data_IF_468639868450
#
_entry.id   IF_468639868450
#
_cell.length_a   1.000
_cell.length_b   1.000
_cell.length_c   1.000
_cell.angle_alpha   90.00
_cell.angle_beta   90.00
_cell.angle_gamma   90.00
#
_symmetry.space_group_name_H-M   'P 1'
#
loop_
_entity.id
_entity.type
_entity.pdbx_description
1 polymer ?
#
# COMPACT_ATOMS: atom_id res chain seq x y z
N UNK A 1 50.80 -44.06 28.37
CA UNK A 1 51.32 -44.11 29.85
C UNK A 1 53.08 -44.75 30.15
N UNK A 2 53.71 -42.93 29.95
CA UNK A 2 53.45 -41.80 30.33
C UNK A 2 55.49 -41.44 30.75
N UNK A 3 55.60 -40.66 29.61
CA UNK A 3 56.69 -39.87 29.59
C UNK A 3 57.00 -39.10 31.44
N UNK A 4 57.48 -40.09 31.93
CA UNK A 4 58.11 -39.53 33.43
C UNK A 4 59.25 -38.85 32.98
N UNK A 5 59.58 -37.49 32.47
CA UNK A 5 60.35 -36.79 32.32
C UNK A 5 61.46 -36.70 33.94
N UNK A 6 62.59 -37.88 34.14
CA UNK A 6 63.72 -37.63 35.24
C UNK A 6 63.99 -36.96 35.29
N UNK A 7 63.08 -35.81 35.91
CA UNK A 7 63.96 -34.32 36.17
C UNK A 7 64.41 -33.97 37.74
N UNK A 8 65.17 -34.29 38.49
CA UNK A 8 65.37 -34.15 39.71
C UNK A 8 65.69 -33.06 40.03
N UNK A 9 65.34 -32.39 41.58
CA UNK A 9 64.93 -31.14 41.90
C UNK A 9 66.40 -30.63 41.78
N UNK A 10 66.57 -29.08 41.19
CA UNK A 10 68.45 -28.90 41.17
C UNK A 10 67.88 -27.75 42.93
N UNK A 11 69.67 -28.06 43.17
CA UNK A 11 70.01 -27.12 44.60
C UNK A 11 70.97 -26.09 43.45
N UNK A 12 71.51 -24.97 44.32
CA UNK A 12 72.34 -24.01 43.96
C UNK A 12 74.08 -24.71 43.30
N UNK A 13 73.70 -25.74 43.75
CA UNK A 13 74.94 -26.70 43.95
C UNK A 13 74.95 -28.16 42.98
N UNK A 14 73.32 -28.61 42.13
CA UNK A 14 73.40 -29.41 41.22
C UNK A 14 72.25 -29.99 41.28
N UNK A 15 72.13 -31.36 41.43
CA UNK A 15 71.17 -31.86 41.64
C UNK A 15 70.61 -32.59 42.94
N UNK A 16 69.60 -32.24 43.55
CA UNK A 16 69.35 -32.61 44.84
C UNK A 16 70.11 -34.59 45.41
N UNK A 17 70.90 -34.63 45.89
CA UNK A 17 71.37 -35.89 46.28
C UNK A 17 70.60 -37.00 46.49
N UNK A 18 69.99 -36.09 47.76
CA UNK A 18 68.69 -37.13 48.44
C UNK A 18 67.79 -38.02 47.26
N UNK A 19 67.35 -36.68 46.48
CA UNK A 19 66.56 -37.19 45.67
C UNK A 19 66.76 -38.16 44.94
N UNK A 20 67.97 -38.16 44.11
CA UNK A 20 69.01 -39.02 43.42
C UNK A 20 69.07 -40.51 44.07
N UNK A 21 69.60 -40.18 44.99
CA UNK A 21 69.83 -41.80 45.78
C UNK A 21 68.74 -42.32 45.74
N UNK A 22 67.85 -41.57 46.42
CA UNK A 22 65.88 -42.49 46.53
C UNK A 22 65.97 -42.98 45.23
N UNK A 23 66.19 -42.34 43.83
CA UNK A 23 65.31 -42.74 42.65
C UNK A 23 66.29 -43.78 41.69
N UNK A 24 67.38 -43.99 42.31
CA UNK A 24 68.32 -44.93 42.02
C UNK A 24 67.91 -46.17 42.69
N UNK A 25 67.67 -46.22 44.45
CA UNK A 25 67.59 -46.79 45.09
C UNK A 25 66.06 -47.68 44.73
N UNK A 26 65.69 -46.73 44.19
CA UNK A 26 63.78 -47.45 43.92
C UNK A 26 63.79 -48.08 42.54
N UNK A 27 65.16 -47.53 41.17
CA UNK A 27 65.49 -48.26 40.09
C UNK A 27 66.17 -49.76 40.21
N UNK A 28 66.83 -49.62 41.21
CA UNK A 28 67.96 -51.32 41.43
C UNK A 28 66.95 -51.84 42.08
N UNK A 29 65.46 -51.47 42.87
CA UNK A 29 64.42 -52.40 43.34
C UNK A 29 63.87 -52.61 42.70
N UNK A 30 63.33 -51.92 41.48
CA UNK A 30 62.47 -52.20 40.43
C UNK A 30 63.26 -53.71 39.26
N UNK A 31 64.69 -53.24 38.96
CA UNK A 31 65.38 -54.01 38.37
C UNK A 31 65.64 -55.41 38.97
N UNK A 32 65.53 -55.46 40.04
CA UNK A 32 65.98 -56.77 41.24
C UNK A 32 64.71 -57.56 40.89
N UNK A 33 63.22 -56.45 41.20
CA UNK A 33 61.70 -56.58 41.29
C UNK A 33 61.69 -57.80 39.60
N UNK A 34 62.32 -57.30 38.32
CA UNK A 34 62.33 -57.21 37.03
C UNK A 34 62.89 -58.31 36.68
N UNK A 35 63.89 -58.76 37.30
CA UNK A 35 64.80 -60.11 36.90
C UNK A 35 64.26 -61.25 37.85
N UNK A 36 63.91 -60.93 38.92
CA UNK A 36 63.11 -62.09 39.90
C UNK A 36 61.62 -62.47 38.72
N UNK A 37 61.42 -61.47 38.28
CA UNK A 37 60.26 -62.09 37.50
C UNK A 37 60.28 -62.83 36.04
N UNK A 38 61.49 -62.21 35.46
CA UNK A 38 61.93 -62.95 34.22
C UNK A 38 62.68 -63.90 34.08
N UNK A 39 63.82 -64.36 35.46
CA UNK A 39 63.83 -65.62 36.33
C UNK A 39 62.32 -66.60 35.99
N UNK A 40 61.52 -65.93 36.91
CA UNK A 40 60.41 -66.87 37.20
C UNK A 40 59.63 -67.17 35.70
N UNK A 41 59.16 -66.33 34.85
CA UNK A 41 58.91 -66.33 33.23
C UNK A 41 59.50 -67.69 33.09
N UNK A 42 60.83 -67.26 32.46
CA UNK A 42 62.18 -68.57 32.18
C UNK A 42 61.77 -69.74 32.49
N UNK A 43 61.73 -69.47 34.22
CA UNK A 43 61.12 -71.16 34.56
C UNK A 43 60.43 -71.60 34.42
N UNK A 44 59.55 -70.77 33.82
CA UNK A 44 58.20 -71.24 33.08
C UNK A 44 57.93 -71.65 32.15
N UNK A 45 58.97 -71.09 31.49
CA UNK A 45 58.54 -71.17 29.90
C UNK A 45 59.59 -72.58 29.96
N UNK A 46 60.66 -72.70 30.31
CA UNK A 46 61.29 -74.36 30.67
C UNK A 46 60.53 -75.37 30.85
N UNK A 47 59.87 -74.88 31.98
CA UNK A 47 58.66 -76.02 32.39
C UNK A 47 57.48 -76.51 31.09
N UNK A 48 57.02 -75.38 30.61
CA UNK A 48 55.74 -75.85 29.66
C UNK A 48 56.43 -76.21 28.32
N UNK A 49 57.88 -76.16 28.21
CA UNK A 49 58.60 -76.61 26.86
C UNK A 49 58.93 -78.23 27.35
N UNK A 50 59.48 -78.81 28.44
CA UNK A 50 59.56 -79.96 28.76
C UNK A 50 58.02 -80.77 28.71
N UNK A 51 56.81 -80.01 29.46
CA UNK A 51 55.56 -80.75 29.08
C UNK A 51 54.84 -80.97 27.67
N UNK A 52 55.38 -79.62 26.74
CA UNK A 52 55.51 -80.33 25.56
C UNK A 52 56.08 -81.27 24.66
N UNK A 53 57.07 -81.80 24.98
CA UNK A 53 58.12 -82.42 24.46
C UNK A 53 57.59 -83.68 24.94
N UNK A 54 56.79 -84.04 26.30
CA UNK A 54 56.83 -85.32 26.84
C UNK A 54 55.13 -85.53 25.88
N UNK A 55 54.29 -84.39 25.80
CA UNK A 55 52.81 -85.27 25.59
C UNK A 55 53.42 -84.63 23.87
N UNK A 56 54.33 -84.99 23.08
CA UNK A 56 55.03 -84.67 21.81
C UNK A 56 55.26 -86.20 21.57
N UNK A 57 56.54 -86.64 22.66
CA UNK A 57 56.56 -87.85 22.47
C UNK A 57 55.61 -89.37 23.00
N UNK A 58 54.62 -88.77 23.91
CA UNK A 58 53.66 -89.39 24.06
C UNK A 58 51.92 -89.84 22.82
N UNK A 59 51.87 -88.83 22.03
CA UNK A 59 51.28 -88.53 20.80
C UNK A 59 51.93 -89.21 20.36
N UNK A 60 53.32 -89.35 19.46
CA UNK A 60 53.80 -89.98 18.50
C UNK A 60 53.97 -91.72 19.26
N UNK A 61 54.03 -92.02 20.61
CA UNK A 61 54.20 -93.36 20.93
C UNK A 61 52.36 -93.97 20.49
N UNK A 62 51.34 -93.07 21.10
CA UNK A 62 50.15 -93.39 21.05
C UNK A 62 49.88 -93.56 19.49
N UNK A 63 50.00 -92.73 18.36
CA UNK A 63 50.15 -92.91 17.19
C UNK A 63 50.69 -93.84 16.25
N UNK A 64 52.01 -94.30 16.74
CA UNK A 64 52.67 -95.61 16.58
C UNK A 64 52.02 -97.06 17.35
N UNK A 65 51.25 -96.48 18.06
CA UNK A 65 50.56 -97.61 18.73
C UNK A 65 49.06 -98.06 17.75
N UNK A 66 48.38 -97.01 17.27
CA UNK A 66 47.72 -96.74 16.77
C UNK A 66 47.55 -97.22 15.13
N UNK A 67 49.04 -96.83 14.51
CA UNK A 67 49.55 -97.10 13.38
C UNK A 67 49.41 -98.49 13.57
N UNK A 68 49.61 -99.40 14.30
CA UNK A 68 49.93 -100.90 14.05
C UNK A 68 48.99 -101.90 14.56
N UNK A 69 47.97 -100.91 15.38
CA UNK A 69 46.19 -101.27 15.35
C UNK A 69 45.65 -101.28 14.33
N UNK A 70 45.90 -100.17 13.56
CA UNK A 70 45.26 -100.27 11.85
C UNK A 70 45.69 -100.95 10.92
N UNK A 71 47.11 -101.92 11.08
CA UNK A 71 47.83 -102.65 10.45
C UNK A 71 47.73 -103.85 11.06
N UNK A 72 47.44 -104.39 12.17
CA UNK A 72 46.96 -105.92 12.60
C UNK A 72 45.84 -106.18 11.63
N UNK A 73 45.41 -107.65 10.69
CA UNK A 73 44.14 -107.85 10.23
C UNK A 73 43.39 -107.93 11.94
N UNK A 74 41.76 -107.45 11.84
CA UNK A 74 40.74 -107.08 12.55
C UNK A 74 40.16 -109.26 12.53
N UNK A 75 40.44 -109.51 13.42
CA UNK A 75 39.38 -111.07 13.68
C UNK A 75 38.64 -111.06 13.21
N UNK A 76 37.52 -111.46 12.47
CA UNK A 76 36.45 -112.14 11.95
C UNK A 76 35.20 -111.18 13.05
N UNK A 77 35.35 -111.94 14.42
CA UNK A 77 34.27 -111.37 15.42
C UNK A 77 34.65 -109.87 15.93
N UNK A 78 35.40 -109.19 15.72
CA UNK A 78 35.49 -107.71 16.31
C UNK A 78 35.23 -107.04 15.21
N UNK A 79 34.89 -107.36 13.88
CA UNK A 79 34.44 -106.71 12.84
C UNK A 79 33.27 -105.84 12.78
N UNK A 80 32.56 -106.68 13.61
CA UNK A 80 30.69 -106.54 14.09
C UNK A 80 30.49 -105.66 15.37
N UNK A 81 31.27 -105.69 16.05
CA UNK A 81 31.55 -104.79 17.37
C UNK A 81 31.99 -103.38 16.58
N UNK A 82 33.20 -103.22 15.77
CA UNK A 82 33.71 -102.27 15.18
C UNK A 82 33.10 -101.24 14.07
N UNK A 83 32.22 -102.00 14.07
CA UNK A 83 31.01 -101.77 12.85
C UNK A 83 29.82 -101.03 13.64
N UNK A 84 29.23 -101.52 14.58
CA UNK A 84 28.41 -101.10 15.70
C UNK A 84 28.79 -99.80 15.95
N UNK A 85 29.64 -99.77 16.48
CA UNK A 85 30.58 -98.72 17.05
C UNK A 85 30.75 -97.23 16.50
N UNK A 86 31.35 -97.71 15.11
CA UNK A 86 31.33 -96.44 13.95
C UNK A 86 29.95 -96.08 13.70
N UNK A 87 28.76 -96.91 13.87
CA UNK A 87 27.80 -96.78 13.49
C UNK A 87 27.36 -95.71 14.64
N UNK A 88 27.42 -95.76 15.93
CA UNK A 88 26.60 -95.16 17.23
C UNK A 88 27.73 -93.14 17.15
N UNK A 89 29.68 -93.94 16.49
CA UNK A 89 29.77 -92.55 16.39
C UNK A 89 29.47 -91.73 15.43
N UNK A 90 28.96 -92.08 14.11
CA UNK A 90 28.49 -91.34 13.37
C UNK A 90 26.56 -91.26 13.55
N UNK A 91 26.02 -91.31 14.53
CA UNK A 91 24.78 -90.84 15.00
C UNK A 91 25.27 -89.77 16.11
N UNK A 92 25.92 -89.77 16.59
CA UNK A 92 26.48 -89.09 18.00
C UNK A 92 26.93 -87.66 16.76
N UNK A 93 27.95 -88.01 15.64
CA UNK A 93 28.17 -86.87 14.88
C UNK A 93 26.88 -86.46 14.33
N UNK A 94 26.37 -86.68 13.74
CA UNK A 94 25.15 -86.39 13.11
C UNK A 94 24.32 -85.61 13.85
N UNK A 95 23.93 -85.96 15.31
CA UNK A 95 23.35 -85.37 16.26
C UNK A 95 23.93 -83.89 16.82
N UNK A 96 25.39 -83.92 16.83
CA UNK A 96 26.53 -82.49 16.64
C UNK A 96 26.12 -81.93 16.03
N UNK A 97 26.50 -82.21 14.87
CA UNK A 97 25.93 -81.16 13.26
C UNK A 97 24.59 -80.90 13.39
N UNK A 98 23.43 -81.43 13.32
CA UNK A 98 22.36 -80.97 13.46
C UNK A 98 21.98 -79.87 14.90
N UNK A 99 22.47 -80.30 16.13
CA UNK A 99 22.37 -79.11 16.78
C UNK A 99 23.45 -77.88 16.61
N UNK A 100 24.34 -78.23 16.19
CA UNK A 100 25.05 -77.00 15.89
C UNK A 100 24.65 -76.45 14.79
N UNK A 101 23.99 -76.58 13.40
CA UNK A 101 23.33 -76.26 12.77
C UNK A 101 22.38 -74.95 13.49
N UNK A 102 21.13 -76.04 14.15
CA UNK A 102 20.75 -75.78 14.88
C UNK A 102 20.55 -74.18 15.54
N UNK A 103 21.55 -74.29 16.34
CA UNK A 103 22.14 -73.21 17.32
C UNK A 103 22.45 -72.20 16.48
N UNK A 104 23.96 -72.28 15.15
CA UNK A 104 23.60 -71.32 14.01
C UNK A 104 22.48 -70.65 13.56
N UNK A 105 21.72 -71.29 13.02
CA UNK A 105 20.60 -70.80 12.85
C UNK A 105 19.87 -70.14 13.69
N UNK A 106 19.44 -70.39 15.09
CA UNK A 106 18.53 -69.63 16.25
C UNK A 106 19.40 -68.36 16.06
N UNK A 107 20.58 -68.38 16.27
CA UNK A 107 21.57 -66.72 16.66
C UNK A 107 21.71 -66.14 15.15
N UNK A 108 21.55 -66.93 13.73
CA UNK A 108 21.42 -66.05 12.98
C UNK A 108 19.96 -65.68 12.62
N UNK A 109 18.95 -66.18 13.61
CA UNK A 109 17.68 -65.56 13.45
C UNK A 109 17.59 -64.62 14.36
N UNK A 110 17.49 -64.87 15.38
CA UNK A 110 17.84 -63.30 16.70
C UNK A 110 19.10 -62.39 15.91
N UNK A 111 19.76 -62.39 15.81
CA UNK A 111 20.72 -61.36 14.88
C UNK A 111 19.97 -60.66 13.77
N UNK A 112 19.48 -61.63 13.26
CA UNK A 112 18.42 -60.73 12.20
C UNK A 112 17.09 -59.49 12.89
N UNK A 113 16.28 -60.27 13.55
CA UNK A 113 15.49 -60.01 14.47
C UNK A 113 15.81 -58.84 15.24
N UNK A 114 16.60 -58.98 15.48
CA UNK A 114 17.30 -57.70 16.51
C UNK A 114 17.88 -56.77 15.27
N UNK A 115 17.95 -56.78 14.51
CA UNK A 115 18.68 -55.64 13.45
C UNK A 115 17.75 -55.34 12.63
N UNK A 116 16.53 -55.98 12.41
CA UNK A 116 15.06 -55.43 12.14
C UNK A 116 14.33 -54.62 12.74
N UNK A 117 14.36 -54.90 14.23
CA UNK A 117 13.97 -53.98 15.35
C UNK A 117 14.64 -52.81 15.55
N UNK A 118 16.13 -52.72 15.24
CA UNK A 118 16.97 -51.67 15.25
C UNK A 118 16.66 -50.25 14.04
N UNK A 119 16.53 -50.88 13.25
CA UNK A 119 15.66 -50.34 11.70
C UNK A 119 14.60 -49.70 11.60
N UNK A 120 13.51 -50.81 11.95
CA UNK A 120 12.46 -50.20 12.87
C UNK A 120 12.06 -48.94 13.61
N UNK A 121 13.20 -49.12 15.24
CA UNK A 121 13.15 -48.17 15.74
C UNK A 121 13.84 -46.58 15.13
N UNK A 122 14.67 -46.92 14.07
CA UNK A 122 15.68 -45.82 13.27
C UNK A 122 14.46 -45.03 12.66
N UNK A 123 13.43 -45.96 12.01
CA UNK A 123 12.88 -45.15 10.69
C UNK A 123 11.44 -44.71 11.75
N UNK A 124 10.90 -44.99 12.63
CA UNK A 124 9.97 -44.47 13.59
C UNK A 124 10.41 -43.17 14.14
N UNK A 125 12.01 -42.82 14.54
CA UNK A 125 12.00 -42.17 14.96
C UNK A 125 12.58 -40.87 13.93
N UNK A 126 12.79 -41.62 12.66
CA UNK A 126 12.94 -40.35 11.91
C UNK A 126 11.34 -39.56 10.73
N UNK A 127 10.50 -40.41 11.11
CA UNK A 127 8.85 -40.11 10.72
C UNK A 127 8.49 -39.21 11.80
N UNK A 128 8.83 -39.57 13.66
CA UNK A 128 8.08 -38.48 14.47
C UNK A 128 9.36 -37.41 14.88
N UNK A 129 11.10 -37.48 13.92
CA UNK A 129 10.88 -35.74 13.85
C UNK A 129 10.48 -35.09 12.18
N UNK A 130 10.40 -35.97 10.94
CA UNK A 130 9.43 -35.19 10.26
C UNK A 130 8.21 -34.51 10.50
N UNK A 131 7.43 -34.99 11.40
CA UNK A 131 6.11 -35.11 11.99
C UNK A 131 6.39 -33.76 12.85
N UNK A 132 7.34 -33.64 13.43
CA UNK A 132 7.34 -32.25 14.52
C UNK A 132 7.88 -31.29 13.54
N UNK A 133 8.62 -31.37 12.84
CA UNK A 133 9.38 -30.66 11.44
C UNK A 133 8.10 -29.84 11.05
N UNK A 134 7.16 -30.61 10.50
CA UNK A 134 5.81 -30.21 10.13
C UNK A 134 5.11 -29.57 10.53
N UNK A 135 4.62 -29.58 12.07
CA UNK A 135 4.04 -29.09 12.93
C UNK A 135 4.81 -28.06 13.23
N UNK A 136 6.28 -28.04 13.45
CA UNK A 136 6.90 -26.54 13.61
C UNK A 136 6.95 -25.50 12.23
N UNK A 137 6.88 -26.19 11.32
CA UNK A 137 6.40 -25.30 10.52
C UNK A 137 5.25 -24.74 9.69
N UNK A 138 4.20 -25.74 9.92
CA UNK A 138 2.68 -25.03 10.05
C UNK A 138 2.52 -24.18 11.34
N UNK A 139 3.42 -24.50 11.95
CA UNK A 139 2.73 -23.22 13.05
C UNK A 139 3.70 -21.88 13.12
N UNK A 140 4.74 -22.19 12.40
CA UNK A 140 5.24 -20.94 11.57
C UNK A 140 4.65 -19.96 10.39
N UNK A 141 3.96 -20.75 9.74
CA UNK A 141 3.35 -20.61 8.86
C UNK A 141 2.03 -19.81 9.41
N UNK A 142 1.60 -19.88 10.10
CA UNK A 142 0.50 -19.96 10.58
C UNK A 142 0.00 -18.35 10.94
N UNK A 143 1.25 -18.43 11.70
CA UNK A 143 2.04 -17.10 12.76
C UNK A 143 2.40 -16.20 11.25
N UNK A 144 3.24 -15.95 10.83
CA UNK A 144 3.36 -15.29 9.54
C UNK A 144 2.27 -15.12 8.71
N UNK A 145 1.51 -15.60 8.31
CA UNK A 145 0.06 -15.47 7.64
C UNK A 145 -0.77 -14.64 8.67
N UNK A 146 -0.64 -14.97 10.30
CA UNK A 146 -1.65 -14.29 10.79
C UNK A 146 -1.02 -12.64 10.95
N UNK A 147 0.25 -12.59 11.42
CA UNK A 147 1.09 -11.14 11.06
C UNK A 147 0.74 -10.11 10.09
N UNK A 148 1.03 -11.36 8.59
CA UNK A 148 0.68 -10.34 7.51
C UNK A 148 -0.99 -9.80 7.35
N UNK A 149 -1.68 -10.91 7.55
CA UNK A 149 -3.40 -10.45 7.78
C UNK A 149 -3.12 -9.32 8.67
N UNK A 150 -2.97 -8.81 9.56
CA UNK A 150 -3.10 -8.02 10.27
C UNK A 150 -2.24 -6.99 9.90
N UNK A 151 -1.04 -6.64 9.26
CA UNK A 151 -0.12 -6.09 8.57
C UNK A 151 -0.88 -5.53 7.57
N UNK A 152 -1.63 -6.30 6.83
CA UNK A 152 -2.63 -5.47 5.60
C UNK A 152 -3.93 -5.08 5.96
N UNK A 153 -4.79 -5.45 6.97
CA UNK A 153 -5.81 -5.00 7.55
C UNK A 153 -4.90 -3.51 8.00
N UNK A 154 -4.34 -3.38 8.59
CA UNK A 154 -3.56 -1.96 9.46
C UNK A 154 -3.26 -0.84 7.86
N UNK A 155 -2.99 -1.51 6.73
CA UNK A 155 -2.64 -0.87 5.31
C UNK A 155 -3.61 -0.63 4.92
N UNK A 156 -4.97 -1.38 5.08
CA UNK A 156 -6.13 -0.99 4.61
C UNK A 156 -6.75 0.49 5.29
N UNK A 157 -6.80 -0.19 6.47
CA UNK A 157 -7.77 0.80 7.69
C UNK A 157 -6.40 2.59 7.05
N UNK A 158 -5.58 2.47 7.42
CA UNK A 158 -4.43 3.73 6.75
C UNK A 158 -5.10 4.35 5.26
N UNK A 159 -5.03 3.13 4.72
CA UNK A 159 -5.13 3.81 3.05
C UNK A 159 -6.98 4.47 3.19
N UNK A 160 -7.60 3.84 3.94
CA UNK A 160 -9.38 4.16 3.80
C UNK A 160 -8.82 5.73 4.46
N UNK A 161 -8.17 5.88 5.69
CA UNK A 161 -8.55 7.06 6.14
C UNK A 161 -7.66 7.96 5.38
N UNK A 162 -6.32 7.65 4.57
CA UNK A 162 -5.65 8.89 3.75
C UNK A 162 -6.91 9.22 2.56
N UNK A 163 -7.13 8.01 2.56
CA UNK A 163 -8.35 8.60 1.14
C UNK A 163 -10.10 9.41 1.43
N UNK A 164 -10.59 9.15 2.96
CA UNK A 164 -11.44 10.17 3.62
C UNK A 164 -10.67 11.43 3.48
N UNK A 165 -9.48 11.41 4.42
CA UNK A 165 -8.75 13.20 4.39
C UNK A 165 -8.58 13.56 3.09
N UNK A 166 -8.22 12.69 2.31
CA UNK A 166 -8.35 13.65 0.83
C UNK A 166 -9.48 14.32 0.06
N UNK A 167 -10.77 13.61 0.21
CA UNK A 167 -11.95 13.70 -0.16
C UNK A 167 -12.31 15.02 0.55
N UNK A 168 -12.08 14.79 2.11
CA UNK A 168 -12.47 16.30 2.90
C UNK A 168 -11.93 17.30 2.72
N UNK A 169 -10.46 17.13 2.14
CA UNK A 169 -9.59 18.17 2.10
C UNK A 169 -9.99 19.33 0.57
N UNK A 170 -10.30 18.05 -0.49
CA UNK A 170 -11.24 18.11 -1.67
C UNK A 170 -12.05 19.05 -2.06
N UNK A 171 -12.99 18.26 -0.84
CA UNK A 171 -14.33 19.19 -0.80
C UNK A 171 -14.37 20.81 0.13
N UNK A 172 -13.52 20.40 0.71
CA UNK A 172 -13.34 21.73 1.28
C UNK A 172 -12.20 23.08 0.51
N UNK A 173 -11.69 22.64 -0.48
CA UNK A 173 -11.04 23.43 -1.45
C UNK A 173 -12.17 23.56 -2.49
N UNK A 174 -12.61 22.99 -2.92
CA UNK A 174 -13.85 23.24 -3.84
C UNK A 174 -15.37 24.12 -3.23
N UNK A 175 -15.59 24.18 -1.91
CA UNK A 175 -16.36 24.48 -1.03
C UNK A 175 -15.40 26.02 -0.85
N UNK A 176 -14.56 26.03 -1.04
CA UNK A 176 -13.26 27.86 -0.43
C UNK A 176 -12.93 28.40 -2.16
N UNK A 177 -13.35 28.11 -3.26
CA UNK A 177 -13.38 28.02 -4.65
C UNK A 177 -14.47 28.62 -5.05
N UNK A 178 -15.76 27.77 -4.50
CA UNK A 178 -17.26 28.18 -4.73
C UNK A 178 -17.40 29.73 -4.39
N UNK A 179 -17.08 30.02 -2.52
CA UNK A 179 -17.20 30.93 -2.72
C UNK A 179 -16.25 31.95 -2.74
N UNK A 180 -15.11 32.07 -3.03
CA UNK A 180 -14.62 33.10 -3.91
C UNK A 180 -15.05 33.41 -5.05
N UNK A 181 -15.58 32.30 -5.80
CA UNK A 181 -16.31 32.64 -7.21
C UNK A 181 -17.56 33.27 -6.80
N UNK A 182 -18.52 33.49 -6.21
CA UNK A 182 -19.81 33.70 -5.69
C UNK A 182 -19.79 35.09 -5.29
N UNK A 183 -18.47 35.44 -4.50
CA UNK A 183 -17.78 37.09 -4.16
C UNK A 183 -17.34 37.77 -5.10
N UNK A 184 -16.61 37.28 -5.76
CA UNK A 184 -16.46 37.46 -7.55
C UNK A 184 -17.56 37.84 -8.17
N UNK A 185 -17.97 37.43 -8.25
CA UNK A 185 -19.86 37.56 -9.16
C UNK A 185 -20.63 38.49 -8.52
N UNK A 186 -20.49 38.73 -7.13
CA UNK A 186 -21.48 39.46 -6.21
C UNK A 186 -20.59 41.15 -6.18
N UNK A 187 -19.11 41.12 -6.09
CA UNK A 187 -18.30 42.50 -6.47
C UNK A 187 -18.58 43.16 -7.97
N UNK A 188 -18.59 41.96 -9.08
CA UNK A 188 -18.67 42.32 -10.05
C UNK A 188 -20.36 42.82 -10.80
N UNK A 189 -21.21 42.14 -9.82
CA UNK A 189 -22.76 42.56 -10.03
C UNK A 189 -22.94 44.07 -9.51
N UNK A 190 -22.42 44.02 -8.24
CA UNK A 190 -22.55 45.50 -7.48
C UNK A 190 -21.80 46.52 -8.15
N UNK A 191 -20.64 46.35 -8.91
CA UNK A 191 -20.04 47.03 -9.95
C UNK A 191 -20.70 47.38 -11.01
N UNK A 192 -21.04 46.42 -11.65
CA UNK A 192 -21.98 46.47 -12.79
C UNK A 192 -23.56 47.59 -13.00
N UNK A 193 -23.99 47.79 -11.44
CA UNK A 193 -25.27 48.08 -10.96
C UNK A 193 -25.12 49.58 -10.17
N UNK A 194 -23.50 49.70 -10.11
CA UNK A 194 -22.91 51.08 -9.77
C UNK A 194 -22.54 51.94 -11.03
N UNK A 195 -22.44 50.83 -12.30
CA UNK A 195 -22.03 51.61 -13.72
C UNK A 195 -23.54 52.31 -14.22
N UNK A 196 -24.37 51.13 -14.23
CA UNK A 196 -25.72 51.86 -14.37
C UNK A 196 -26.84 52.95 -13.96
N UNK A 197 -26.47 52.62 -12.40
CA UNK A 197 -27.28 53.82 -11.29
C UNK A 197 -26.55 55.36 -11.89
N UNK A 198 -25.14 55.21 -11.88
CA UNK A 198 -24.38 56.42 -12.55
C UNK A 198 -24.62 56.86 -13.87
N UNK A 199 -24.74 55.95 -14.59
CA UNK A 199 -25.32 56.70 -16.40
C UNK A 199 -26.88 56.79 -15.71
N UNK A 200 -27.47 55.99 -15.61
CA UNK A 200 -29.15 56.54 -14.67
C UNK A 200 -28.74 58.10 -14.42
N UNK A 201 -28.34 58.23 -13.38
CA UNK A 201 -28.11 59.68 -12.24
C UNK A 201 -27.96 60.70 -13.63
N UNK A 202 -26.53 60.55 -14.62
CA UNK A 202 -26.23 61.27 -15.22
C UNK A 202 -27.32 61.46 -16.68
N UNK A 203 -28.06 60.28 -17.26
CA UNK A 203 -29.21 60.74 -18.05
C UNK A 203 -30.40 61.72 -17.25
N UNK A 204 -30.48 61.20 -16.40
CA UNK A 204 -31.50 62.40 -15.52
C UNK A 204 -31.37 63.79 -15.18
N UNK A 205 -29.87 63.78 -14.93
CA UNK A 205 -29.46 65.32 -15.07
C UNK A 205 -29.52 66.36 -16.55
N UNK A 206 -28.97 65.86 -17.35
CA UNK A 206 -29.22 66.11 -18.72
C UNK A 206 -30.40 65.90 -18.98
N UNK A 207 -31.42 65.36 -18.89
CA UNK A 207 -33.03 64.94 -18.76
C UNK A 207 -33.86 66.31 -17.97
N UNK A 208 -33.32 66.76 -16.92
CA UNK A 208 -33.53 67.60 -15.95
C UNK A 208 -33.24 69.06 -16.82
N UNK A 209 -31.67 69.16 -17.33
CA UNK A 209 -31.15 70.66 -17.63
C UNK A 209 -32.12 70.48 -19.29
N UNK A 210 -32.18 69.88 -20.21
CA UNK A 210 -33.08 69.76 -21.06
C UNK A 210 -34.20 70.44 -20.98
N UNK A 211 -34.90 69.98 -19.49
CA UNK A 211 -36.45 70.21 -19.67
C UNK A 211 -35.96 71.78 -19.17
N UNK A 212 -35.31 72.01 -18.33
CA UNK A 212 -35.12 73.48 -17.46
C UNK A 212 -35.13 74.44 -18.64
N UNK A 213 -33.73 74.04 -19.59
CA UNK A 213 -33.74 75.10 -20.95
C UNK A 213 -34.91 75.38 -21.83
N UNK A 214 -35.22 74.02 -21.65
CA UNK A 214 -37.10 74.41 -22.74
C UNK A 214 -37.87 75.46 -22.19
N UNK A 215 -37.83 74.51 -21.16
CA UNK A 215 -38.82 75.86 -19.72
C UNK A 215 -38.44 77.48 -19.94
N UNK A 216 -37.24 77.29 -20.22
CA UNK A 216 -36.81 79.03 -20.00
C UNK A 216 -36.98 79.67 -21.37
N UNK A 217 -36.13 79.18 -22.54
CA UNK A 217 -37.18 79.57 -23.88
C UNK A 217 -38.27 79.47 -23.76
N UNK A 218 -39.23 78.75 -23.27
CA UNK A 218 -40.61 78.68 -23.60
C UNK A 218 -41.04 79.68 -23.00
N UNK A 219 -40.38 79.98 -21.42
CA UNK A 219 -40.79 81.21 -20.95
C UNK A 219 -40.47 82.27 -21.71
N UNK A 220 -39.65 82.65 -22.28
CA UNK A 220 -38.97 83.87 -23.20
C UNK A 220 -39.97 84.01 -24.54
N UNK A 221 -40.31 82.63 -24.96
CA UNK A 221 -41.20 83.08 -26.20
C UNK A 221 -42.27 83.32 -25.73
N UNK A 222 -43.20 82.50 -24.82
CA UNK A 222 -44.44 83.49 -24.13
C UNK A 222 -44.42 85.09 -23.34
N UNK A 223 -43.08 84.87 -22.98
CA UNK A 223 -42.65 86.55 -22.96
C UNK A 223 -42.76 87.34 -23.88
N UNK A 224 -41.98 87.11 -25.29
CA UNK A 224 -42.27 88.16 -26.34
C UNK A 224 -43.54 87.71 -26.92
N UNK A 225 -44.21 86.49 -26.62
CA UNK A 225 -45.65 86.93 -27.83
C UNK A 225 -46.37 87.98 -26.43
N UNK A 226 -46.36 87.76 -25.43
CA UNK A 226 -46.92 88.86 -24.68
C UNK A 226 -46.90 90.54 -24.94
N UNK A 227 -45.44 90.49 -25.06
CA UNK A 227 -44.58 91.81 -25.70
C UNK A 227 -45.45 92.08 -26.77
N UNK A 228 -45.35 91.71 -27.92
CA UNK A 228 -45.89 91.69 -29.20
C UNK A 228 -47.76 91.84 -29.04
N UNK A 229 -48.20 91.29 -28.53
CA UNK A 229 -49.59 91.49 -28.13
C UNK A 229 -50.23 92.80 -27.33
N UNK A 230 -49.34 93.02 -26.48
CA UNK A 230 -49.11 94.21 -25.82
C UNK A 230 -48.80 95.78 -27.05
N UNK A 231 -47.68 95.28 -27.45
CA UNK A 231 -47.46 96.51 -28.54
C UNK A 231 -48.89 96.62 -29.53
N UNK A 232 -48.98 95.06 -30.31
CA UNK A 232 -50.47 95.62 -31.51
C UNK A 232 -51.50 95.72 -30.47
N UNK A 233 -52.06 95.23 -28.91
CA UNK A 233 -53.13 96.45 -28.42
C UNK A 233 -52.50 97.92 -28.30
N UNK A 234 -51.21 98.07 -27.77
CA UNK A 234 -51.08 99.91 -27.95
C UNK A 234 -51.23 100.23 -28.95
N UNK A 235 -50.67 99.56 -30.23
CA UNK A 235 -51.14 99.85 -31.84
C UNK A 235 -52.52 100.65 -31.60
N UNK A 236 -53.43 99.46 -31.64
CA UNK A 236 -55.07 98.86 -31.84
C UNK A 236 -55.34 100.81 -31.13
N UNK A 237 -55.08 100.55 -29.82
CA UNK A 237 -55.69 101.67 -28.66
C UNK A 237 -54.79 103.22 -29.57
N UNK A 238 -54.05 103.25 -29.79
CA UNK A 238 -53.12 104.81 -30.64
C UNK A 238 -54.32 104.78 -32.14
N UNK A 239 -54.67 103.79 -32.54
CA UNK A 239 -55.59 104.04 -33.87
C UNK A 239 -56.76 104.08 -33.53
N UNK A 240 -57.45 103.30 -32.31
CA UNK A 240 -58.78 103.72 -32.20
C UNK A 240 -58.50 105.37 -31.29
N UNK A 241 -57.44 105.77 -30.73
CA UNK A 241 -57.51 107.28 -30.15
C UNK A 241 -57.34 108.54 -31.60
N UNK A 242 -56.58 107.86 -32.51
CA UNK A 242 -56.64 108.34 -33.90
C UNK A 242 -58.08 108.58 -34.49
N UNK A 243 -58.72 107.10 -34.64
CA UNK A 243 -59.88 107.13 -35.27
C UNK A 243 -60.89 108.00 -34.09
N UNK A 244 -60.73 107.97 -33.14
CA UNK A 244 -61.56 109.12 -32.13
C UNK A 244 -61.29 110.58 -32.38
N UNK A 245 -59.98 110.99 -32.55
CA UNK A 245 -59.71 111.72 -33.10
C UNK A 245 -59.65 112.67 -34.11
N UNK A 246 -59.50 111.47 -35.58
CA UNK A 246 -60.31 111.95 -36.70
C UNK A 246 -62.02 111.75 -36.64
N UNK A 247 -62.48 111.09 -35.84
CA UNK A 247 -64.55 111.49 -35.29
C UNK A 247 -64.49 112.30 -34.86
N UNK A 248 -63.59 113.15 -33.59
CA UNK A 248 -63.73 114.64 -33.46
C UNK A 248 -63.37 115.36 -34.44
N UNK A 249 -62.57 115.41 -35.38
CA UNK A 249 -62.26 116.12 -36.20
C UNK A 249 -63.47 116.27 -37.40
N UNK A 250 -63.73 114.98 -37.82
CA UNK A 250 -64.84 114.52 -38.21
C UNK A 250 -66.41 115.13 -37.79
N UNK A 251 -66.17 115.47 -36.37
CA UNK A 251 -67.75 116.55 -36.18
C UNK A 251 -67.06 117.64 -35.84
N UNK A 252 -65.77 118.54 -36.03
CA UNK A 252 -65.41 119.71 -35.72
C UNK A 252 -65.72 120.28 -37.41
N UNK A 253 -65.41 119.18 -38.57
CA UNK A 253 -65.73 119.24 -40.12
C UNK A 253 -67.46 119.27 -40.21
N UNK A 254 -67.95 118.30 -39.52
CA UNK A 254 -69.40 118.11 -39.82
C UNK A 254 -70.11 119.32 -39.20
N UNK A 255 -70.04 119.64 -38.67
CA UNK A 255 -70.42 121.41 -38.17
C UNK A 255 -70.59 122.52 -39.37
N UNK A 256 -69.77 121.80 -40.21
CA UNK A 256 -69.93 122.95 -41.89
C UNK A 256 -70.29 122.57 -42.84
N UNK A 257 -71.10 121.28 -42.78
CA UNK A 257 -72.20 121.11 -44.25
C UNK A 257 -73.16 120.02 -43.72
N UNK A 258 -74.18 120.72 -43.31
CA UNK A 258 -75.58 120.34 -43.90
C UNK A 258 -75.65 120.95 -45.18
N UNK A 259 -76.85 120.14 -46.23
CA UNK A 259 -77.33 118.53 -46.25
C UNK A 259 -77.27 118.79 -47.73
N UNK A 260 -77.68 117.25 -47.97
CA UNK A 260 -77.80 116.81 -49.08
C UNK A 260 -78.15 115.24 -49.37
N UNK A 261 -79.10 114.82 -48.81
CA UNK A 261 -80.49 114.21 -50.05
C UNK A 261 -80.35 114.30 -51.32
N UNK A 262 -79.23 112.81 -51.66
CA UNK A 262 -79.01 111.61 -53.15
C UNK A 262 -78.54 111.48 -52.82
N UNK A 263 -78.31 110.71 -52.35
CA UNK A 263 -77.68 108.77 -53.20
C UNK A 263 -78.13 107.81 -51.86
N UNK A 264 -79.22 107.35 -51.76
CA UNK A 264 -80.04 105.83 -51.15
C UNK A 264 -80.51 105.19 -52.14
N UNK A 265 -79.66 104.33 -52.89
CA UNK A 265 -79.84 103.28 -53.71
C UNK A 265 -79.08 102.63 -54.23
N UNK A 266 -78.43 101.83 -54.04
CA UNK A 266 -78.72 100.01 -53.74
C UNK A 266 -78.06 99.20 -52.83
N UNK A 267 -78.75 98.82 -51.94
CA UNK A 267 -77.80 97.85 -50.82
C UNK A 267 -79.08 96.26 -51.22
N UNK A 268 -78.46 95.67 -51.67
CA UNK A 268 -78.95 94.17 -51.83
C UNK A 268 -78.23 93.10 -51.78
N UNK A 269 -77.22 92.48 -51.46
CA UNK A 269 -77.41 90.76 -50.81
C UNK A 269 -76.93 90.12 -52.09
N UNK A 270 -76.08 89.05 -51.37
CA UNK A 270 -76.11 87.64 -51.38
C UNK A 270 -75.11 86.88 -50.11
N UNK A 271 -75.03 85.86 -49.68
CA UNK A 271 -74.66 85.30 -48.62
C UNK A 271 -74.82 84.09 -49.07
N UNK A 272 -73.46 83.41 -47.55
CA UNK A 272 -73.55 81.85 -47.37
C UNK A 272 -73.35 80.71 -48.62
N UNK A 273 -72.14 79.66 -48.32
CA UNK A 273 -72.39 79.29 -46.63
C UNK A 273 -70.68 78.84 -46.56
N UNK A 274 -70.23 78.19 -45.39
CA UNK A 274 -70.53 77.20 -44.41
C UNK A 274 -70.52 75.54 -44.93
N UNK A 275 -69.59 74.99 -44.30
CA UNK A 275 -69.26 73.80 -44.34
C UNK A 275 -68.54 73.10 -43.47
N UNK A 276 -69.05 72.00 -42.31
CA UNK A 276 -68.32 71.12 -41.84
C UNK A 276 -67.68 70.01 -42.31
N UNK A 277 -66.69 69.01 -41.75
CA UNK A 277 -66.95 67.88 -41.34
C UNK A 277 -65.29 66.89 -41.20
N UNK A 278 -65.15 66.25 -40.09
CA UNK A 278 -64.64 64.93 -40.19
C UNK A 278 -62.98 64.80 -40.20
N UNK A 279 -62.71 64.12 -38.94
CA UNK A 279 -61.50 62.99 -38.77
C UNK A 279 -62.30 61.82 -39.92
N UNK A 280 -61.23 60.43 -39.56
CA UNK A 280 -59.71 60.55 -38.53
C UNK A 280 -58.78 59.57 -39.55
N UNK A 281 -57.52 59.67 -38.72
CA UNK A 281 -56.16 58.59 -38.54
C UNK A 281 -57.24 57.11 -39.32
N UNK A 282 -56.35 56.18 -40.16
CA UNK A 282 -55.07 56.28 -39.54
C UNK A 282 -53.85 55.43 -40.33
N UNK A 283 -52.92 55.09 -39.51
CA UNK A 283 -51.51 53.71 -39.83
C UNK A 283 -50.93 53.79 -41.45
N UNK A 284 -49.96 53.73 -40.89
CA UNK A 284 -49.13 52.31 -41.26
C UNK A 284 -47.59 52.80 -42.44
N UNK A 285 -46.47 52.60 -42.06
CA UNK A 285 -45.19 52.52 -42.82
C UNK A 285 -44.55 52.59 -43.69
N UNK A 286 -42.97 52.77 -44.23
CA UNK A 286 -42.69 51.73 -44.81
C UNK A 286 -40.83 51.63 -44.03
N UNK A 287 -40.58 50.83 -44.08
CA UNK A 287 -39.73 49.92 -44.40
C UNK A 287 -38.47 50.59 -45.27
N UNK A 288 -36.87 50.22 -44.11
CA UNK A 288 -35.71 49.32 -44.96
C UNK A 288 -34.58 49.32 -44.35
N UNK A 289 -34.43 48.09 -44.27
CA UNK A 289 -33.56 46.95 -44.35
C UNK A 289 -31.91 47.32 -44.28
N UNK A 290 -31.03 46.10 -44.68
CA UNK A 290 -31.21 44.94 -44.21
C UNK A 290 -30.09 43.82 -43.81
N UNK A 291 -30.44 42.69 -43.71
CA UNK A 291 -29.17 41.93 -43.81
C UNK A 291 -28.31 40.88 -42.79
N UNK A 292 -29.16 39.59 -42.68
CA UNK A 292 -28.54 38.38 -42.69
C UNK A 292 -26.76 38.27 -42.22
N UNK A 293 -26.51 37.26 -41.67
CA UNK A 293 -26.41 35.84 -42.02
C UNK A 293 -24.91 35.67 -40.91
N UNK A 294 -25.72 34.18 -40.32
CA UNK A 294 -24.97 32.73 -39.43
C UNK A 294 -24.69 33.52 -38.11
#
# INVERSE_FOLDING_TARGET
MGNAQNRFPRTVAGYDRGAVDRHVSALEEQNRAMATDLERQARRAHTLAAELAELREAHDALKRKFDRACRTPIEADGLSERMLRLVELAHVEASEITQDARTRAEHTRTAADEEARRLRRRHERKLAELDQRRAQHEAEFAERMRVNQEEFDRRERLAEQERRNRDEQSARRRQKTEQELAAALAARRAESERSVQQREAEAADRAAAMVATAQERAAEMVARATARVNELTDVQNTLLAQLRETKEILVAVGDLTEPSEEEAALLAVESVPEQRDTDPEPANDPANEPATVR
#
